data_IF_580739287024
#
_entry.id   IF_580739287024
#
_cell.length_a   1.000
_cell.length_b   1.000
_cell.length_c   1.000
_cell.angle_alpha   90.00
_cell.angle_beta   90.00
_cell.angle_gamma   90.00
#
_symmetry.space_group_name_H-M   'P 1'
#
loop_
_entity.id
_entity.type
_entity.pdbx_description
1 polymer ?
#
# COMPACT_ATOMS: atom_id res chain seq x y z
N UNK A 1 -8.87 20.09 -14.38
CA UNK A 1 -7.75 19.62 -15.30
C UNK A 1 -6.89 18.54 -13.96
N UNK A 2 -7.27 16.90 -14.87
CA UNK A 2 -6.46 16.17 -13.56
C UNK A 2 -5.49 15.23 -14.80
N UNK A 3 -4.44 15.94 -14.43
CA UNK A 3 -3.08 15.20 -15.46
C UNK A 3 -3.45 13.62 -15.34
N UNK A 4 -2.94 13.19 -16.86
CA UNK A 4 -2.88 11.90 -16.85
C UNK A 4 -1.58 11.22 -16.66
N UNK A 5 -1.33 11.10 -15.58
CA UNK A 5 -0.10 10.58 -15.26
C UNK A 5 -0.13 8.74 -15.26
N UNK A 6 -0.61 8.39 -16.87
CA UNK A 6 -0.61 6.86 -16.83
C UNK A 6 0.69 6.19 -17.15
N UNK A 7 1.45 6.73 -16.31
CA UNK A 7 3.19 5.56 -16.32
C UNK A 7 2.69 4.00 -16.51
N UNK A 8 2.79 3.20 -17.32
CA UNK A 8 2.97 1.98 -17.05
C UNK A 8 3.59 1.22 -16.12
N UNK A 9 4.14 1.80 -14.90
CA UNK A 9 4.97 1.60 -14.03
C UNK A 9 4.48 -0.19 -13.58
N UNK A 10 5.44 -1.18 -13.58
CA UNK A 10 4.90 -2.56 -13.29
C UNK A 10 5.63 -2.77 -11.94
N UNK A 11 5.13 -3.24 -11.03
CA UNK A 11 5.97 -3.92 -10.43
C UNK A 11 7.40 -4.23 -9.95
N UNK A 12 8.01 -4.29 -10.98
CA UNK A 12 9.51 -4.22 -11.39
C UNK A 12 9.64 -3.19 -11.72
N UNK A 13 9.12 -2.30 -12.66
CA UNK A 13 9.57 -0.76 -12.61
C UNK A 13 9.49 -0.12 -10.82
N UNK A 14 8.72 -0.48 -9.84
CA UNK A 14 8.84 -0.07 -9.07
C UNK A 14 9.63 -0.36 -8.28
N UNK A 15 10.30 -1.88 -8.09
CA UNK A 15 11.37 -2.03 -7.37
C UNK A 15 12.74 -1.37 -7.78
N UNK A 16 12.95 -1.04 -9.38
CA UNK A 16 14.18 -0.38 -9.84
C UNK A 16 13.45 1.56 -9.31
N UNK A 17 12.76 1.70 -9.00
CA UNK A 17 12.10 3.08 -8.15
C UNK A 17 12.81 3.11 -6.94
N UNK A 18 12.46 1.92 -6.33
CA UNK A 18 12.95 1.67 -4.73
C UNK A 18 14.01 1.62 -4.75
N UNK A 19 14.92 0.99 -5.45
CA UNK A 19 16.65 0.91 -5.37
C UNK A 19 17.05 2.49 -5.17
N UNK A 20 16.52 3.39 -6.68
CA UNK A 20 17.13 4.78 -6.80
C UNK A 20 16.58 5.65 -5.82
N UNK A 21 15.64 5.06 -4.55
CA UNK A 21 15.30 5.79 -2.96
C UNK A 21 16.17 5.54 -2.54
N UNK A 22 17.05 4.19 -2.57
CA UNK A 22 17.22 4.15 -1.46
C UNK A 22 19.31 4.96 -1.03
N UNK A 23 19.21 5.28 -2.52
CA UNK A 23 19.95 6.30 -2.64
C UNK A 23 20.29 7.39 -2.57
N UNK A 24 19.07 7.89 -2.60
CA UNK A 24 18.47 9.46 -3.18
C UNK A 24 18.17 9.91 -1.85
N UNK A 25 18.74 11.26 -1.64
CA UNK A 25 18.61 11.82 -0.46
C UNK A 25 17.91 13.64 -0.68
N UNK A 26 17.47 14.13 -1.85
CA UNK A 26 16.58 14.57 -2.38
C UNK A 26 15.75 14.83 -2.96
N UNK A 27 14.83 13.75 -2.83
CA UNK A 27 13.83 13.34 -3.35
C UNK A 27 12.84 14.05 -2.19
N UNK A 28 11.86 15.12 -2.69
CA UNK A 28 10.56 15.04 -1.09
C UNK A 28 9.65 14.86 -1.46
N UNK A 29 8.96 14.75 -2.89
CA UNK A 29 7.37 14.30 -2.97
C UNK A 29 7.42 13.13 -4.34
N UNK A 30 7.02 12.16 -3.51
CA UNK A 30 6.73 10.97 -4.55
C UNK A 30 5.57 10.90 -5.41
N UNK A 31 5.07 11.14 -6.54
CA UNK A 31 3.65 10.75 -6.59
C UNK A 31 3.61 9.30 -8.19
N UNK A 32 2.92 8.46 -7.34
CA UNK A 32 2.96 6.91 -8.62
C UNK A 32 1.89 6.80 -8.29
N UNK A 33 0.24 7.83 -8.66
CA UNK A 33 -0.97 7.02 -8.32
C UNK A 33 -0.88 6.78 -9.84
N UNK A 34 -2.40 5.55 -9.84
CA UNK A 34 -2.72 5.07 -11.05
C UNK A 34 -1.67 4.55 -11.81
N UNK A 35 -0.71 4.25 -11.51
CA UNK A 35 0.26 2.92 -11.69
C UNK A 35 -0.41 1.32 -11.25
N UNK A 36 -0.08 0.19 -12.23
CA UNK A 36 0.08 -1.26 -12.20
C UNK A 36 0.65 -1.74 -11.37
N UNK A 37 1.64 -1.17 -9.97
CA UNK A 37 2.43 -1.61 -9.56
C UNK A 37 2.09 -2.88 -8.38
N UNK A 38 0.55 -3.18 -8.37
CA UNK A 38 0.35 -3.94 -7.37
C UNK A 38 0.93 -3.71 -5.53
N UNK A 39 0.35 -4.14 -4.96
CA UNK A 39 0.39 -4.07 -3.41
C UNK A 39 2.49 -4.41 -3.05
N UNK A 40 2.44 -5.40 -3.90
CA UNK A 40 4.12 -5.77 -4.03
C UNK A 40 4.98 -4.86 -4.27
N UNK A 41 4.83 -3.65 -5.26
CA UNK A 41 5.26 -2.62 -5.53
C UNK A 41 5.50 -1.05 -4.11
N UNK A 42 4.90 -1.46 -4.25
CA UNK A 42 4.10 -0.03 -3.48
C UNK A 42 4.67 -0.67 -1.59
N UNK A 43 4.77 -1.73 -1.48
CA UNK A 43 5.20 -2.16 -0.14
C UNK A 43 6.88 -2.05 -0.02
N UNK A 44 7.15 -2.72 -1.62
CA UNK A 44 9.02 -2.46 -2.13
C UNK A 44 9.80 -0.79 -1.85
N UNK A 45 8.90 -0.05 -2.01
CA UNK A 45 8.92 1.37 -2.69
C UNK A 45 8.88 1.83 -0.73
N UNK A 46 8.30 1.42 0.02
CA UNK A 46 7.92 1.72 1.38
C UNK A 46 9.33 0.92 2.58
N UNK A 47 9.89 -0.15 1.85
CA UNK A 47 10.85 -0.82 2.59
C UNK A 47 12.11 0.14 1.78
N UNK A 48 12.52 0.38 0.76
CA UNK A 48 13.41 0.93 0.09
C UNK A 48 13.32 2.59 0.67
N UNK A 49 12.58 3.09 1.16
CA UNK A 49 12.24 4.48 2.18
C UNK A 49 13.09 4.44 3.32
N UNK A 50 12.20 3.39 4.09
CA UNK A 50 12.97 2.87 5.04
C UNK A 50 14.33 2.39 5.31
N UNK A 51 14.67 1.43 4.43
CA UNK A 51 16.17 1.67 4.51
C UNK A 51 17.37 2.33 3.85
N UNK A 52 16.34 3.76 3.74
CA UNK A 52 17.20 5.14 3.63
C UNK A 52 17.07 5.74 4.82
N UNK A 53 18.35 6.02 5.76
CA UNK A 53 17.70 6.99 6.81
C UNK A 53 18.20 8.46 5.96
N UNK A 54 18.56 8.94 5.30
CA UNK A 54 19.06 10.05 4.84
C UNK A 54 18.18 10.77 3.55
N UNK A 55 16.64 9.91 3.63
CA UNK A 55 15.75 9.96 2.58
C UNK A 55 15.46 11.18 2.92
N UNK A 56 15.19 12.19 2.20
CA UNK A 56 14.39 13.60 2.54
C UNK A 56 13.16 13.85 2.13
N UNK A 57 12.13 12.46 1.70
CA UNK A 57 10.98 12.41 1.41
C UNK A 57 9.95 12.78 2.45
N UNK A 58 9.20 13.88 2.06
CA UNK A 58 7.98 14.38 2.95
C UNK A 58 6.47 13.70 2.28
N UNK A 59 6.44 13.68 1.20
CA UNK A 59 5.54 13.15 0.42
C UNK A 59 5.64 11.89 -0.20
N UNK A 60 4.30 11.02 -0.03
CA UNK A 60 4.52 9.63 -0.48
C UNK A 60 2.96 9.65 -1.05
N UNK A 61 2.70 9.32 -2.46
CA UNK A 61 1.37 9.21 -2.87
C UNK A 61 0.89 8.01 -3.84
N UNK A 62 0.46 7.39 -2.99
CA UNK A 62 -0.32 5.94 -3.88
C UNK A 62 -1.70 6.05 -4.07
N UNK A 63 -2.66 7.17 -4.13
CA UNK A 63 -4.28 7.57 -4.58
C UNK A 63 -4.26 6.76 -5.43
N UNK A 64 -5.48 5.77 -5.30
CA UNK A 64 -5.61 5.03 -6.69
C UNK A 64 -4.55 4.29 -6.88
N UNK A 65 -4.52 3.58 -5.98
CA UNK A 65 -3.40 2.19 -5.93
C UNK A 65 -4.13 1.33 -5.17
N UNK A 66 -3.89 -0.13 -5.33
CA UNK A 66 -4.89 -1.46 -4.71
C UNK A 66 -3.59 -1.66 -3.31
N UNK A 67 -3.85 -1.02 -2.22
CA UNK A 67 -2.68 -1.83 -1.14
C UNK A 67 -3.42 -2.50 0.00
N UNK A 68 -2.71 -3.88 0.28
CA UNK A 68 -3.63 -5.02 1.24
C UNK A 68 -2.97 -4.60 3.02
N UNK A 69 -3.57 -5.29 3.86
CA UNK A 69 -3.28 -5.14 5.03
C UNK A 69 -1.84 -5.29 4.96
N UNK A 70 -0.80 -5.90 4.73
CA UNK A 70 0.61 -5.73 5.01
C UNK A 70 1.37 -4.83 4.43
N UNK A 71 0.50 -3.96 3.63
CA UNK A 71 1.04 -2.53 3.11
C UNK A 71 0.58 -1.49 4.35
N UNK A 72 -0.38 -1.55 5.21
CA UNK A 72 -1.03 -0.35 6.44
C UNK A 72 0.22 -1.55 7.35
N UNK A 73 0.63 -2.09 7.74
CA UNK A 73 1.56 -2.82 8.66
C UNK A 73 2.85 -1.72 8.60
N UNK A 74 3.05 -2.27 7.34
CA UNK A 74 4.23 -1.19 6.84
C UNK A 74 4.67 0.50 6.57
N UNK A 75 3.23 0.81 6.74
CA UNK A 75 2.91 2.34 6.57
C UNK A 75 3.07 2.82 8.24
N UNK A 76 2.70 2.48 8.96
CA UNK A 76 2.56 2.17 10.57
C UNK A 76 3.90 2.23 10.80
N UNK A 77 4.66 1.43 10.77
CA UNK A 77 6.01 0.65 10.78
C UNK A 77 7.14 1.95 10.46
N UNK A 78 7.27 2.38 9.36
CA UNK A 78 7.72 3.45 8.79
C UNK A 78 7.28 4.88 9.01
N UNK A 79 6.42 5.20 9.48
CA UNK A 79 5.99 6.48 10.32
C UNK A 79 6.27 6.15 11.86
N UNK A 80 6.64 5.09 12.76
CA UNK A 80 6.92 5.10 13.97
C UNK A 80 8.35 5.46 13.82
N UNK A 81 9.31 4.31 13.13
CA UNK A 81 10.92 4.18 13.00
C UNK A 81 11.81 5.11 12.53
N UNK A 82 10.90 5.86 11.12
CA UNK A 82 12.01 6.33 10.81
C UNK A 82 11.58 8.13 10.14
N UNK A 83 10.39 8.65 10.15
CA UNK A 83 10.28 9.76 9.76
C UNK A 83 8.55 10.28 10.21
N UNK A 84 8.16 10.86 11.03
CA UNK A 84 7.61 11.69 11.84
C UNK A 84 6.79 12.48 10.85
N UNK A 85 7.90 13.09 9.66
CA UNK A 85 7.19 13.85 9.12
C UNK A 85 7.01 13.26 7.64
N UNK A 86 7.28 12.09 7.45
CA UNK A 86 6.65 11.14 6.00
C UNK A 86 5.49 11.11 6.05
N UNK A 87 4.72 11.88 4.85
CA UNK A 87 3.15 11.76 4.70
C UNK A 87 2.91 10.35 3.68
N UNK A 88 2.06 9.58 4.16
CA UNK A 88 1.90 8.84 2.55
C UNK A 88 0.09 8.63 2.46
N UNK A 89 -0.14 8.83 1.67
CA UNK A 89 -1.84 8.96 0.85
C UNK A 89 -2.01 7.93 0.02
N UNK A 90 -2.91 6.99 0.30
CA UNK A 90 -3.50 5.77 -0.51
C UNK A 90 -4.91 6.73 -0.52
N UNK A 91 -5.33 5.83 -1.59
CA UNK A 91 -6.44 6.45 -2.41
C UNK A 91 -7.48 4.98 -2.24
N UNK A 92 -7.80 4.90 -0.65
CA UNK A 92 -9.06 4.25 -0.18
C UNK A 92 -9.51 4.06 1.14
N UNK A 93 -10.52 4.62 1.59
CA UNK A 93 -10.80 3.90 3.20
C UNK A 93 -10.61 2.44 2.39
N UNK A 94 -10.25 1.54 3.70
CA UNK A 94 -10.63 0.06 3.85
C UNK A 94 -12.29 0.49 3.98
N UNK A 95 -12.55 -0.82 2.61
CA UNK A 95 -14.19 -0.90 2.81
C UNK A 95 -13.84 -2.11 3.84
N UNK A 96 -14.13 -2.23 5.30
CA UNK A 96 -14.11 -3.07 5.66
C UNK A 96 -14.80 -4.06 5.23
N UNK A 97 -14.48 -5.60 4.38
CA UNK A 97 -14.85 -6.70 4.74
C UNK A 97 -14.99 -6.75 6.15
N UNK A 98 -15.59 -6.88 6.74
CA UNK A 98 -16.51 -7.41 7.95
C UNK A 98 -16.54 -8.35 7.22
N UNK A 99 -15.49 -9.26 7.71
CA UNK A 99 -16.05 -10.35 7.78
C UNK A 99 -17.26 -10.84 8.50
N UNK A 100 -18.65 -10.73 7.85
CA UNK A 100 -19.37 -11.41 8.19
C UNK A 100 -19.35 -12.65 7.38
N UNK A 101 -19.10 -13.73 8.98
CA UNK A 101 -18.71 -14.99 8.44
C UNK A 101 -20.59 -15.39 8.48
N UNK A 102 -20.05 -15.67 6.67
CA UNK A 102 -21.48 -16.13 6.91
C UNK A 102 -22.13 -17.51 7.26
N UNK A 103 -23.05 -16.98 8.18
CA UNK A 103 -23.81 -18.31 9.02
C UNK A 103 -23.55 -19.56 8.53
N UNK A 104 -22.81 -20.14 8.85
CA UNK A 104 -22.85 -21.81 8.18
C UNK A 104 -24.04 -21.88 8.46
N UNK A 105 -24.71 -22.38 7.60
CA UNK A 105 -25.90 -23.42 7.42
C UNK A 105 -26.13 -24.59 8.09
N UNK A 106 -26.47 -24.29 8.93
CA UNK A 106 -26.62 -25.92 10.10
C UNK A 106 -28.12 -26.23 9.48
N UNK A 107 -28.16 -27.58 8.18
CA UNK A 107 -29.13 -28.02 8.29
C UNK A 107 -29.66 -28.06 9.15
N UNK A 108 -31.19 -27.96 9.54
CA UNK A 108 -32.01 -28.46 10.73
C UNK A 108 -31.79 -29.87 11.00
N UNK A 109 -32.24 -30.21 11.98
CA UNK A 109 -31.84 -31.70 12.46
C UNK A 109 -33.26 -32.51 11.69
N UNK A 110 -32.92 -33.72 11.35
CA UNK A 110 -34.00 -34.61 10.76
C UNK A 110 -34.91 -35.39 11.75
N UNK A 111 -35.75 -34.53 12.34
CA UNK A 111 -36.37 -35.40 13.07
C UNK A 111 -37.04 -36.61 12.08
N UNK A 112 -36.70 -37.70 12.24
CA UNK A 112 -36.77 -38.95 11.78
C UNK A 112 -37.92 -39.79 13.26
N UNK A 113 -39.19 -39.50 13.12
CA UNK A 113 -40.01 -40.22 13.99
C UNK A 113 -40.67 -41.52 13.47
N UNK A 114 -40.27 -42.07 14.06
CA UNK A 114 -40.55 -43.47 13.80
C UNK A 114 -40.60 -44.11 15.67
#
# INVERSE_FOLDING_TARGET
>A
MRENINNRISAMGARHLGLGLRVNQTLRILVVSRNPMQTEGCSHLLKSVRDNPASALELLDFSDMQVNREFDDLDSSVKVEILSGLCIKTGAPRVDYKKELLPVFRPPPTSICS
#
